data_IF_083932671812
#
_entry.id   IF_083932671812
#
_cell.length_a   1.000
_cell.length_b   1.000
_cell.length_c   1.000
_cell.angle_alpha   90.00
_cell.angle_beta   90.00
_cell.angle_gamma   90.00
#
_symmetry.space_group_name_H-M   'P 1'
#
loop_
_entity.id
_entity.type
_entity.pdbx_description
1 polymer ?
#
# COMPACT_ATOMS: atom_id res chain seq x y z
N UNK A 1 39.51 -32.04 -18.54
CA UNK A 1 37.91 -32.21 -18.62
C UNK A 1 36.93 -31.54 -17.33
N UNK A 2 37.14 -32.10 -16.03
CA UNK A 2 36.68 -31.66 -14.73
C UNK A 2 36.13 -30.22 -14.79
N UNK A 3 37.22 -29.16 -14.40
CA UNK A 3 37.11 -27.96 -14.69
C UNK A 3 36.27 -27.10 -15.38
N UNK A 4 35.79 -27.59 -16.79
CA UNK A 4 35.02 -27.44 -18.11
C UNK A 4 33.50 -28.22 -17.49
N UNK A 5 33.56 -29.20 -16.81
CA UNK A 5 32.17 -29.48 -16.42
C UNK A 5 31.94 -28.24 -15.09
N UNK A 6 32.50 -28.20 -14.24
CA UNK A 6 32.18 -27.54 -12.89
C UNK A 6 32.20 -26.21 -13.31
N UNK A 7 32.66 -25.15 -14.43
CA UNK A 7 32.46 -24.03 -15.00
C UNK A 7 31.01 -23.90 -15.42
N UNK A 8 30.99 -24.72 -16.47
CA UNK A 8 29.77 -24.93 -16.91
C UNK A 8 28.64 -24.83 -15.93
N UNK A 9 28.22 -25.91 -15.31
CA UNK A 9 27.48 -26.06 -13.49
C UNK A 9 27.60 -24.56 -13.45
N UNK A 10 28.28 -24.07 -12.91
CA UNK A 10 28.15 -22.91 -11.84
C UNK A 10 27.76 -21.92 -12.88
N UNK A 11 27.32 -21.71 -14.41
CA UNK A 11 27.11 -20.34 -14.99
C UNK A 11 26.00 -21.33 -15.05
N UNK A 12 25.65 -22.12 -15.05
CA UNK A 12 23.87 -22.43 -14.85
C UNK A 12 23.21 -22.32 -14.16
N UNK A 13 23.72 -22.21 -12.78
CA UNK A 13 23.53 -21.89 -11.53
C UNK A 13 23.21 -20.68 -11.30
N UNK A 14 24.33 -19.72 -11.73
CA UNK A 14 24.02 -17.98 -11.93
C UNK A 14 23.46 -18.06 -12.74
N UNK A 15 22.84 -18.23 -14.07
CA UNK A 15 21.68 -17.97 -14.90
C UNK A 15 20.51 -18.69 -14.16
N UNK A 16 20.20 -19.32 -13.40
CA UNK A 16 18.66 -20.27 -13.09
C UNK A 16 18.36 -19.03 -11.98
N UNK A 17 19.95 -18.41 -10.97
CA UNK A 17 19.34 -17.56 -9.92
C UNK A 17 18.79 -16.00 -10.35
N UNK A 18 19.44 -15.55 -11.35
CA UNK A 18 18.95 -14.32 -12.35
C UNK A 18 17.69 -13.95 -13.21
N UNK A 19 17.37 -15.26 -13.11
CA UNK A 19 16.01 -15.17 -14.34
C UNK A 19 15.17 -14.55 -13.51
N UNK A 20 14.32 -13.76 -14.10
CA UNK A 20 13.55 -12.84 -13.63
C UNK A 20 12.14 -13.57 -13.44
N UNK A 21 11.49 -13.79 -12.33
CA UNK A 21 9.93 -14.57 -11.81
C UNK A 21 9.11 -14.13 -12.78
N UNK A 22 8.57 -14.81 -13.75
CA UNK A 22 7.36 -14.71 -14.60
C UNK A 22 5.91 -14.19 -13.41
N UNK A 23 5.98 -13.02 -12.87
CA UNK A 23 4.99 -11.90 -12.61
C UNK A 23 3.53 -12.84 -12.81
N UNK A 24 3.06 -13.62 -13.94
CA UNK A 24 2.27 -14.21 -14.35
C UNK A 24 0.76 -14.27 -13.65
N UNK A 25 0.94 -14.22 -11.89
CA UNK A 25 0.17 -14.46 -10.88
C UNK A 25 -0.98 -13.88 -10.81
N UNK A 26 -0.59 -12.74 -11.51
CA UNK A 26 -1.47 -10.96 -10.70
C UNK A 26 -2.22 -11.53 -12.03
N UNK A 27 -3.69 -11.70 -12.48
CA UNK A 27 -4.37 -11.87 -13.58
C UNK A 27 -5.58 -10.45 -12.77
N UNK A 28 -5.36 -9.12 -13.53
CA UNK A 28 -5.84 -8.26 -12.79
C UNK A 28 -7.45 -8.03 -13.69
N UNK A 29 -8.65 -8.06 -12.63
CA UNK A 29 -9.92 -8.18 -13.63
C UNK A 29 -9.97 -7.31 -14.44
N UNK A 30 -10.51 -7.33 -15.24
CA UNK A 30 -11.37 -6.36 -16.95
C UNK A 30 -11.94 -5.94 -16.93
N UNK A 31 -12.67 -5.31 -17.68
CA UNK A 31 -14.03 -4.62 -18.00
C UNK A 31 -13.96 -5.27 -19.33
N UNK A 32 -15.29 -5.36 -19.66
CA UNK A 32 -15.89 -6.00 -21.17
C UNK A 32 -15.34 -5.24 -22.56
N UNK A 33 -14.99 -4.01 -21.76
CA UNK A 33 -14.01 -3.19 -22.76
C UNK A 33 -12.48 -2.65 -22.86
N UNK A 34 -11.88 -3.89 -21.79
CA UNK A 34 -10.58 -4.16 -21.73
C UNK A 34 -9.65 -3.44 -21.13
N UNK A 35 -10.19 -2.33 -19.84
CA UNK A 35 -9.78 -1.54 -18.93
C UNK A 35 -9.69 -2.26 -17.57
N UNK A 36 -8.71 -1.93 -16.91
CA UNK A 36 -8.97 -2.44 -15.45
C UNK A 36 -10.24 -2.36 -14.77
N UNK A 37 -10.60 -3.38 -14.26
CA UNK A 37 -11.58 -3.30 -13.39
C UNK A 37 -11.82 -3.08 -11.71
N UNK A 38 -12.01 -1.81 -11.39
CA UNK A 38 -11.97 -1.11 -10.10
C UNK A 38 -13.18 -1.18 -9.21
N UNK A 39 -13.77 -1.95 -9.81
CA UNK A 39 -15.40 -2.50 -8.60
C UNK A 39 -14.78 -3.16 -7.45
N UNK A 40 -15.59 -2.47 -6.46
CA UNK A 40 -15.50 -2.78 -5.14
C UNK A 40 -15.73 -2.17 -3.90
N UNK A 41 -15.41 -2.78 -2.75
CA UNK A 41 -15.63 -1.46 -1.49
C UNK A 41 -14.66 -1.03 -1.42
N UNK A 42 -14.84 0.27 -1.21
CA UNK A 42 -13.80 1.68 -1.17
C UNK A 42 -13.73 2.28 -0.06
N UNK A 43 -12.34 2.76 0.27
CA UNK A 43 -12.43 3.22 2.05
C UNK A 43 -12.09 4.77 1.76
N UNK A 44 -12.54 5.97 1.99
CA UNK A 44 -12.06 7.41 2.06
C UNK A 44 -11.81 7.90 3.38
N UNK A 45 -11.14 7.16 4.38
CA UNK A 45 -11.18 7.23 5.59
C UNK A 45 -9.49 8.26 5.14
N UNK A 46 -9.57 9.38 5.11
CA UNK A 46 -8.12 10.17 5.28
C UNK A 46 -7.08 10.61 6.53
N UNK A 47 -6.28 10.85 7.04
CA UNK A 47 -5.49 10.76 8.31
C UNK A 47 -5.91 12.55 8.54
N UNK A 48 -5.54 13.47 7.40
CA UNK A 48 -5.63 14.73 7.19
C UNK A 48 -6.89 14.51 7.02
N UNK A 49 -7.26 15.91 7.82
CA UNK A 49 -8.36 16.46 7.09
C UNK A 49 -8.28 17.46 6.25
N UNK A 50 -9.91 17.06 5.04
CA UNK A 50 -9.75 18.19 4.17
C UNK A 50 -9.64 19.71 3.91
N UNK A 51 -10.59 19.60 5.07
CA UNK A 51 -10.03 21.58 5.77
C UNK A 51 -9.36 21.51 6.57
N UNK A 52 -8.90 22.37 6.59
CA UNK A 52 -7.94 23.07 7.79
C UNK A 52 -8.38 22.99 9.08
N UNK A 53 -8.31 22.60 10.13
CA UNK A 53 -8.68 23.01 11.62
C UNK A 53 -8.44 24.27 12.04
N UNK A 54 -9.44 24.96 12.45
CA UNK A 54 -9.50 26.40 13.12
C UNK A 54 -8.35 26.34 14.05
N UNK A 55 -8.35 25.50 15.06
CA UNK A 55 -6.93 26.14 15.35
C UNK A 55 -5.61 25.80 15.23
N UNK A 56 -5.47 25.29 14.27
CA UNK A 56 -4.44 25.25 12.96
C UNK A 56 -4.02 26.61 11.95
N UNK A 57 -5.18 27.44 12.33
CA UNK A 57 -5.23 28.59 11.18
C UNK A 57 -4.07 29.17 11.17
N UNK A 58 -3.52 29.87 12.08
CA UNK A 58 -2.31 30.55 11.81
C UNK A 58 -0.54 29.44 12.14
N UNK A 59 -0.96 28.47 12.33
CA UNK A 59 0.08 27.50 12.31
C UNK A 59 0.51 26.88 10.92
N UNK A 60 1.58 27.44 10.38
CA UNK A 60 1.66 26.91 9.14
C UNK A 60 2.59 25.49 8.56
N UNK A 61 3.45 25.38 10.11
CA UNK A 61 4.26 23.88 9.85
C UNK A 61 4.14 23.28 11.50
N UNK A 62 4.55 21.96 11.04
CA UNK A 62 4.74 21.44 12.51
C UNK A 62 6.16 20.65 12.56
N UNK A 63 6.91 21.21 13.63
CA UNK A 63 7.72 19.86 14.10
C UNK A 63 7.25 18.45 13.60
N UNK A 64 8.24 17.65 13.81
CA UNK A 64 8.36 15.98 13.63
C UNK A 64 7.22 15.87 15.01
N UNK A 65 7.49 16.45 15.82
CA UNK A 65 6.67 15.94 16.73
C UNK A 65 5.09 15.88 17.20
N UNK A 66 5.36 17.02 16.68
CA UNK A 66 3.39 17.87 16.88
C UNK A 66 3.34 16.53 15.35
N UNK A 67 3.76 16.56 14.53
CA UNK A 67 3.27 15.57 13.51
C UNK A 67 2.52 14.00 13.61
N UNK A 68 3.82 14.02 14.80
CA UNK A 68 3.26 12.26 15.32
C UNK A 68 2.13 12.67 16.32
N UNK A 69 2.51 13.49 17.29
CA UNK A 69 1.41 14.15 17.93
C UNK A 69 0.24 14.17 17.29
N UNK A 70 -0.28 14.72 16.18
CA UNK A 70 -1.55 15.14 15.60
C UNK A 70 -1.81 13.63 14.75
N UNK A 71 -0.99 12.95 14.45
CA UNK A 71 -1.33 11.18 13.76
C UNK A 71 -2.00 10.85 15.07
N UNK A 72 -1.15 10.73 16.21
CA UNK A 72 -1.92 9.65 17.20
C UNK A 72 -3.30 10.08 17.62
N UNK A 73 -3.48 11.61 17.67
CA UNK A 73 -4.69 12.19 17.99
C UNK A 73 -5.50 11.65 17.25
N UNK A 74 -5.13 11.79 15.78
CA UNK A 74 -6.69 11.43 14.92
C UNK A 74 -6.81 10.03 14.55
N UNK A 75 -5.80 8.80 14.85
CA UNK A 75 -6.17 7.85 14.92
C UNK A 75 -7.12 7.38 15.98
N UNK A 76 -6.88 8.10 17.05
CA UNK A 76 -7.60 8.04 18.45
C UNK A 76 -9.38 8.45 18.17
N UNK A 77 -9.37 9.36 17.52
CA UNK A 77 -10.49 10.21 16.95
C UNK A 77 -11.23 9.18 16.27
N UNK A 78 -11.11 8.10 15.70
CA UNK A 78 -11.23 7.32 14.59
C UNK A 78 -11.82 6.16 14.73
N UNK A 79 -10.89 5.72 15.33
CA UNK A 79 -11.36 4.40 16.02
C UNK A 79 -12.00 4.10 16.92
N UNK A 80 -12.65 5.25 17.55
CA UNK A 80 -13.89 5.21 18.70
C UNK A 80 -14.92 5.34 17.64
N UNK A 81 -15.14 5.56 16.27
CA UNK A 81 -16.27 5.47 15.21
C UNK A 81 -16.32 4.40 14.88
N UNK A 82 -15.66 3.68 14.90
CA UNK A 82 -15.77 1.97 13.84
C UNK A 82 -16.18 1.10 14.95
N UNK A 83 -17.44 0.75 14.59
CA UNK A 83 -18.40 -0.37 15.26
C UNK A 83 -17.01 -1.89 15.20
N UNK A 84 -16.95 -2.35 15.97
CA UNK A 84 -16.59 -3.49 16.94
C UNK A 84 -15.67 -4.27 16.06
N UNK A 85 -16.25 -4.24 14.84
CA UNK A 85 -16.11 -6.00 13.89
C UNK A 85 -14.63 -5.41 12.89
N UNK A 86 -14.18 -3.79 12.62
CA UNK A 86 -13.21 -3.83 11.67
C UNK A 86 -13.69 -4.03 10.36
N UNK A 87 -15.14 -3.80 10.27
CA UNK A 87 -15.37 -4.32 8.73
C UNK A 87 -15.79 -2.99 8.25
N UNK A 88 -15.37 -2.73 6.89
CA UNK A 88 -15.33 -1.59 5.70
C UNK A 88 -16.76 -1.41 6.05
N UNK A 89 -18.06 -1.02 6.42
CA UNK A 89 -19.02 -0.56 6.13
C UNK A 89 -19.09 -0.12 4.66
N UNK A 90 -20.21 -0.81 4.00
CA UNK A 90 -20.46 -0.22 3.06
C UNK A 90 -20.97 0.81 2.48
N UNK A 91 -20.98 2.01 2.19
CA UNK A 91 -21.28 3.66 2.24
C UNK A 91 -22.44 3.02 0.39
N UNK A 92 -23.58 3.11 1.22
CA UNK A 92 -25.00 3.21 -0.08
C UNK A 92 -25.58 4.65 0.17
#
# INVERSE_FOLDING_TARGET
>A
MTYRILTIVLAAVVVAVVMPADASAQSTPRTSWGTPDLQGVWDFRSLTPMERPTDLATNETFTEEQAAEFSEQEIGRRSRDTDTSGRVVPYN
#
